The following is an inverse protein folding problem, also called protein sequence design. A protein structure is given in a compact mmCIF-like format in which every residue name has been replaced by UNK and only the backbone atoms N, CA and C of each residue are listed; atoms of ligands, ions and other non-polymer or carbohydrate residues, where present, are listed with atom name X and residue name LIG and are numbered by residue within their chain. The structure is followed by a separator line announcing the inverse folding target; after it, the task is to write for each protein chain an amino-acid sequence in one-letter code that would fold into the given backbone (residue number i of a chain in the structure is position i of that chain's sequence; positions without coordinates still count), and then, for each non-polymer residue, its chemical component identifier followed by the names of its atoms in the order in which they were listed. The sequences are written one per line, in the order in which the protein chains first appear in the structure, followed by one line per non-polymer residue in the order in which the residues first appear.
data_IF_086824348080
#
_entry.id   IF_086824348080
#
_cell.length_a   1.000
_cell.length_b   1.000
_cell.length_c   1.000
_cell.angle_alpha   90.00
_cell.angle_beta   90.00
_cell.angle_gamma   90.00
#
_symmetry.space_group_name_H-M   'P 1'
#
loop_
_entity.id
_entity.type
_entity.pdbx_description
1 polymer ?
#
# COMPACT_ATOMS: atom_id res chain seq x y z
N UNK A 1 3.92 -51.85 -57.92
CA UNK A 1 4.23 -51.09 -56.66
C UNK A 1 3.12 -50.06 -56.84
N UNK A 2 2.43 -49.78 -55.48
CA UNK A 2 1.05 -48.83 -55.39
C UNK A 2 1.20 -47.17 -56.03
N UNK A 3 -0.01 -47.22 -55.88
CA UNK A 3 -1.46 -46.19 -56.42
C UNK A 3 -0.65 -44.69 -55.42
N UNK A 4 -1.08 -43.68 -55.76
CA UNK A 4 -2.32 -43.00 -55.83
C UNK A 4 -2.21 -41.58 -56.43
N UNK A 5 -3.33 -40.75 -56.98
CA UNK A 5 -3.86 -39.81 -57.44
C UNK A 5 -4.31 -38.77 -56.62
N UNK A 6 -4.25 -37.43 -57.51
CA UNK A 6 -4.46 -36.38 -57.03
C UNK A 6 -6.11 -36.11 -56.67
N UNK A 7 -6.28 -35.63 -55.44
CA UNK A 7 -7.17 -35.30 -54.66
C UNK A 7 -7.43 -33.74 -54.58
N UNK A 8 -7.72 -32.70 -55.77
CA UNK A 8 -8.12 -31.66 -55.16
C UNK A 8 -9.52 -31.32 -54.23
N UNK A 9 -10.37 -29.91 -54.07
CA UNK A 9 -11.67 -29.99 -53.26
C UNK A 9 -11.49 -30.03 -51.92
N UNK A 10 -11.01 -29.25 -51.06
CA UNK A 10 -11.47 -29.13 -50.00
C UNK A 10 -11.21 -28.20 -48.98
N UNK A 11 -11.05 -26.58 -49.38
CA UNK A 11 -11.21 -25.14 -48.70
C UNK A 11 -11.86 -24.64 -49.05
N UNK A 12 -12.73 -24.23 -48.67
CA UNK A 12 -14.20 -23.19 -48.43
C UNK A 12 -15.10 -23.38 -47.27
N UNK A 13 -15.19 -24.62 -46.05
CA UNK A 13 -15.91 -24.53 -45.17
C UNK A 13 -15.89 -24.68 -43.66
N UNK A 14 -14.50 -24.28 -43.20
CA UNK A 14 -13.64 -24.16 -42.00
C UNK A 14 -13.45 -22.82 -41.63
N UNK A 15 -13.86 -21.83 -42.16
CA UNK A 15 -13.32 -20.58 -42.05
C UNK A 15 -14.51 -19.62 -41.27
N UNK A 16 -15.76 -19.72 -41.94
CA UNK A 16 -16.73 -18.59 -41.46
C UNK A 16 -17.08 -19.63 -40.01
N UNK A 17 -17.34 -20.67 -39.43
CA UNK A 17 -18.07 -21.23 -38.52
C UNK A 17 -16.63 -21.18 -37.59
N UNK A 18 -15.39 -20.60 -37.63
CA UNK A 18 -14.57 -20.53 -36.21
C UNK A 18 -15.30 -18.48 -36.24
N UNK A 19 -14.98 -18.14 -37.15
CA UNK A 19 -14.97 -16.49 -36.42
C UNK A 19 -16.69 -16.20 -35.96
N UNK A 20 -17.55 -17.19 -36.31
CA UNK A 20 -18.39 -17.09 -35.69
C UNK A 20 -18.61 -17.55 -33.72
N UNK A 21 -18.29 -18.57 -33.74
CA UNK A 21 -17.77 -18.63 -32.60
C UNK A 21 -16.69 -18.01 -31.91
N UNK A 22 -15.75 -17.25 -32.69
CA UNK A 22 -15.08 -16.28 -31.69
C UNK A 22 -15.68 -15.09 -31.15
N UNK A 23 -16.78 -14.68 -31.88
CA UNK A 23 -17.49 -13.41 -31.70
C UNK A 23 -18.56 -13.95 -30.64
N UNK A 24 -19.29 -15.11 -30.63
CA UNK A 24 -19.90 -15.66 -29.43
C UNK A 24 -19.45 -15.46 -28.05
N UNK A 25 -17.91 -16.45 -28.05
CA UNK A 25 -17.09 -16.48 -27.27
C UNK A 25 -16.52 -15.07 -26.86
N UNK A 26 -16.33 -14.17 -27.39
CA UNK A 26 -16.09 -13.02 -26.99
C UNK A 26 -17.79 -12.13 -26.17
N UNK A 27 -18.59 -12.46 -26.75
CA UNK A 27 -19.81 -12.26 -26.11
C UNK A 27 -20.21 -12.54 -25.12
N UNK A 28 -19.90 -13.91 -24.41
CA UNK A 28 -20.33 -14.79 -23.34
C UNK A 28 -18.42 -14.13 -22.14
N UNK A 29 -17.99 -13.51 -22.60
CA UNK A 29 -17.44 -13.08 -21.44
C UNK A 29 -17.84 -12.36 -20.42
N UNK A 30 -18.41 -12.10 -19.48
CA UNK A 30 -18.56 -11.25 -18.23
C UNK A 30 -17.75 -10.81 -18.26
N UNK A 31 -18.16 -8.55 -18.35
CA UNK A 31 -17.35 -7.83 -18.06
C UNK A 31 -16.74 -7.80 -16.43
N UNK A 32 -15.42 -8.05 -16.82
CA UNK A 32 -15.16 -8.34 -15.72
C UNK A 32 -14.97 -6.98 -14.74
N UNK A 33 -15.96 -6.90 -13.85
CA UNK A 33 -16.01 -5.83 -12.59
C UNK A 33 -14.41 -6.01 -12.32
N UNK A 34 -13.34 -4.78 -12.28
CA UNK A 34 -12.32 -4.62 -11.86
C UNK A 34 -13.14 -3.55 -10.78
N UNK A 35 -12.81 -4.38 -9.25
CA UNK A 35 -13.51 -3.71 -7.99
C UNK A 35 -12.16 -3.04 -7.86
N UNK A 36 -11.68 -1.37 -8.29
CA UNK A 36 -11.09 -0.86 -7.72
C UNK A 36 -11.45 -0.83 -6.36
N UNK A 37 -11.12 -1.33 -5.55
CA UNK A 37 -11.32 -1.76 -3.73
C UNK A 37 -10.81 0.23 -3.21
N UNK A 38 -12.47 0.74 -2.70
CA UNK A 38 -12.01 2.42 -1.74
C UNK A 38 -12.07 1.49 -0.36
N UNK A 39 -10.76 2.11 -0.02
CA UNK A 39 -10.27 1.56 1.35
C UNK A 39 -9.82 2.43 2.26
N UNK A 40 -9.89 2.70 3.71
CA UNK A 40 -9.50 3.85 4.84
C UNK A 40 -7.63 3.42 5.02
N UNK A 41 -6.97 4.03 5.09
CA UNK A 41 -5.49 3.93 5.31
C UNK A 41 -5.21 5.02 6.85
N UNK A 42 -4.06 5.28 7.27
CA UNK A 42 -3.62 5.73 8.55
C UNK A 42 -4.49 6.47 9.03
N UNK A 43 -5.25 5.73 9.51
CA UNK A 43 -6.11 5.80 10.81
C UNK A 43 -5.43 6.37 11.87
N UNK A 44 -5.75 7.90 12.23
CA UNK A 44 -5.45 7.66 13.89
C UNK A 44 -6.45 8.64 14.55
N UNK A 45 -6.05 8.59 15.66
CA UNK A 45 -6.99 9.03 17.33
C UNK A 45 -6.24 9.78 17.66
N UNK A 46 -6.99 10.90 18.04
CA UNK A 46 -5.75 11.70 19.09
C UNK A 46 -5.87 11.89 20.44
N UNK A 47 -5.14 11.47 21.12
CA UNK A 47 -4.97 10.88 22.59
C UNK A 47 -4.75 9.33 22.68
N UNK A 48 -4.90 8.57 21.40
CA UNK A 48 -4.66 6.94 21.52
C UNK A 48 -3.13 6.40 21.83
N UNK A 49 -3.21 5.67 22.60
CA UNK A 49 -1.40 4.61 22.98
C UNK A 49 -1.44 4.04 21.61
N UNK A 50 -0.25 3.91 20.20
CA UNK A 50 -0.57 2.97 19.54
C UNK A 50 -0.96 1.92 19.31
N UNK A 51 -1.90 1.31 18.54
CA UNK A 51 -2.19 -0.30 18.28
C UNK A 51 -2.53 -0.33 17.19
N UNK A 52 -2.71 -1.72 16.67
CA UNK A 52 -2.70 -2.35 15.51
C UNK A 52 -3.89 -2.42 14.69
N UNK A 53 -3.85 -2.31 13.32
CA UNK A 53 -5.34 -1.83 12.33
C UNK A 53 -6.20 -3.07 12.01
N UNK A 54 -7.05 -2.64 11.92
CA UNK A 54 -8.15 -2.00 11.35
C UNK A 54 -9.11 -1.18 11.56
N UNK A 55 -8.72 -1.14 13.53
CA UNK A 55 -9.19 -0.63 14.36
C UNK A 55 -8.06 0.60 15.18
N UNK A 56 -7.85 1.78 15.03
CA UNK A 56 -7.49 2.24 15.82
C UNK A 56 -8.13 2.75 17.31
N UNK A 57 -7.30 2.03 18.33
CA UNK A 57 -7.71 1.87 20.07
C UNK A 57 -7.85 3.33 20.97
N UNK A 58 -8.69 3.72 21.39
CA UNK A 58 -8.34 4.62 21.95
C UNK A 58 -8.83 4.63 23.56
N UNK A 59 -8.14 4.90 24.77
CA UNK A 59 -8.78 5.20 26.59
C UNK A 59 -9.35 6.12 26.00
N UNK A 60 -10.70 6.00 26.64
CA UNK A 60 -11.16 7.46 27.26
C UNK A 60 -10.98 7.77 28.71
N UNK A 61 -10.48 8.45 29.08
CA UNK A 61 -9.99 8.91 30.28
C UNK A 61 -11.35 9.48 31.33
N UNK A 62 -11.95 10.51 30.30
CA UNK A 62 -12.81 11.31 30.51
C UNK A 62 -14.00 12.34 29.27
N UNK A 63 -14.69 12.89 29.60
CA UNK A 63 -15.74 13.70 28.36
C UNK A 63 -15.17 14.60 27.54
N UNK A 64 -14.20 13.90 27.18
CA UNK A 64 -13.24 14.92 26.04
C UNK A 64 -13.30 14.46 24.64
N UNK A 65 -13.98 15.39 23.63
CA UNK A 65 -13.91 14.87 22.40
C UNK A 65 -12.62 14.42 21.93
N UNK A 66 -13.09 12.94 21.00
CA UNK A 66 -12.49 12.42 20.28
C UNK A 66 -12.38 13.03 18.93
N UNK A 67 -11.02 13.10 18.23
CA UNK A 67 -11.17 13.65 16.79
C UNK A 67 -10.21 12.21 16.36
N UNK A 68 -11.10 11.40 15.67
CA UNK A 68 -10.95 10.44 14.31
C UNK A 68 -10.21 11.07 13.06
N UNK A 69 -9.20 10.82 12.37
CA UNK A 69 -8.59 10.75 10.88
C UNK A 69 -8.51 9.66 10.25
N UNK A 70 -8.50 9.46 9.38
CA UNK A 70 -8.33 8.60 8.29
C UNK A 70 -7.92 9.08 7.03
N UNK A 71 -7.71 8.21 5.74
CA UNK A 71 -7.52 8.70 4.51
C UNK A 71 -8.18 7.77 3.35
N UNK A 72 -8.57 7.98 2.89
CA UNK A 72 -9.38 7.09 1.04
C UNK A 72 -7.88 7.36 0.08
N UNK A 73 -8.05 5.78 -0.44
CA UNK A 73 -6.73 6.09 -1.36
C UNK A 73 -7.89 6.58 -2.96
N UNK A 74 -9.23 6.53 -2.98
CA UNK A 74 -10.03 7.25 -3.98
C UNK A 74 -11.00 7.70 -3.45
N UNK A 75 -12.08 8.36 -3.87
CA UNK A 75 -13.22 8.71 -3.73
C UNK A 75 -14.47 8.23 -3.08
N UNK A 76 -15.16 7.31 -2.19
CA UNK A 76 -16.35 6.73 -1.65
C UNK A 76 -17.31 6.61 -2.40
N UNK A 77 -17.52 6.23 -3.79
CA UNK A 77 -18.88 6.64 -4.33
C UNK A 77 -20.17 5.78 -4.11
N UNK A 78 -19.92 5.33 -3.08
CA UNK A 78 -20.81 4.45 -2.68
C UNK A 78 -21.26 4.73 -0.68
N UNK A 79 -20.03 5.90 -0.47
CA UNK A 79 -20.09 5.98 0.55
C UNK A 79 -19.30 5.62 1.86
N UNK A 80 -19.01 6.13 2.72
CA UNK A 80 -18.39 5.67 4.17
C UNK A 80 -19.09 5.74 5.52
N UNK A 81 -18.62 4.49 6.18
CA UNK A 81 -19.06 4.24 7.87
C UNK A 81 -18.12 4.52 8.56
N UNK A 82 -18.14 5.36 9.46
CA UNK A 82 -17.52 5.16 10.96
C UNK A 82 -18.42 4.46 11.46
N UNK A 83 -17.44 3.34 12.34
CA UNK A 83 -17.94 2.67 13.33
C UNK A 83 -17.44 2.81 14.98
N UNK A 84 -17.72 3.44 16.15
CA UNK A 84 -17.23 3.33 17.37
C UNK A 84 -17.94 2.17 17.84
N UNK A 85 -16.45 1.07 18.46
CA UNK A 85 -16.96 -0.39 19.20
C UNK A 85 -16.57 -0.57 20.28
N UNK A 86 -17.51 -0.90 21.42
CA UNK A 86 -16.77 -0.88 22.58
C UNK A 86 -17.15 -2.55 22.36
N UNK A 87 -15.84 -2.96 22.36
CA UNK A 87 -15.68 -4.92 22.18
C UNK A 87 -16.41 -5.03 20.91
N UNK A 88 -17.57 -5.54 21.17
CA UNK A 88 -18.07 -6.12 19.60
C UNK A 88 -19.25 -5.32 19.32
N UNK A 89 -19.89 -4.37 20.57
CA UNK A 89 -21.12 -3.81 20.04
C UNK A 89 -20.53 -2.56 19.29
N UNK A 90 -21.28 -1.96 18.54
CA UNK A 90 -21.24 -0.72 17.77
C UNK A 90 -22.20 -0.23 19.02
N UNK A 91 -21.28 1.53 19.42
CA UNK A 91 -21.97 2.84 20.12
C UNK A 91 -22.34 3.57 19.31
N UNK A 92 -21.36 4.10 18.60
CA UNK A 92 -22.03 5.12 17.39
C UNK A 92 -21.60 5.10 16.14
N UNK A 93 -22.35 5.67 15.20
CA UNK A 93 -21.44 4.87 14.07
C UNK A 93 -22.16 6.75 12.93
N UNK A 94 -21.08 6.82 12.45
CA UNK A 94 -21.07 8.22 11.84
C UNK A 94 -21.24 7.87 9.76
N UNK A 95 -22.54 8.34 9.24
CA UNK A 95 -22.25 7.78 7.57
C UNK A 95 -22.14 8.95 7.05
N UNK A 96 -21.27 8.68 5.85
CA UNK A 96 -20.97 9.82 5.10
C UNK A 96 -21.44 9.41 3.54
N UNK A 97 -22.27 10.59 2.76
CA UNK A 97 -22.91 10.21 2.01
C UNK A 97 -21.58 10.61 0.65
N UNK A 98 -22.06 9.50 -0.73
CA UNK A 98 -21.05 9.68 -2.04
C UNK A 98 -21.33 11.50 -2.06
N UNK A 99 -19.01 11.50 -2.15
CA UNK A 99 -19.29 13.46 -2.41
C UNK A 99 -19.11 14.33 -1.49
N UNK A 100 -19.71 13.72 -0.08
CA UNK A 100 -19.41 14.71 1.84
C UNK A 100 -17.80 14.61 1.67
N UNK A 101 -17.65 15.61 2.86
CA UNK A 101 -16.36 15.44 3.58
C UNK A 101 -16.46 14.25 4.41
N UNK A 102 -15.59 13.35 4.49
CA UNK A 102 -15.74 12.04 4.69
C UNK A 102 -15.41 11.08 3.65
N UNK A 103 -15.80 10.79 2.58
CA UNK A 103 -15.85 10.57 1.62
C UNK A 103 -15.20 10.84 0.42
N UNK A 104 -14.22 11.91 0.76
CA UNK A 104 -13.17 11.91 -0.54
C UNK A 104 -12.39 11.58 -0.49
N UNK A 105 -11.49 11.41 -1.57
CA UNK A 105 -10.44 11.21 -1.92
C UNK A 105 -8.79 11.75 -0.77
N UNK A 106 -7.84 10.95 -0.01
CA UNK A 106 -7.30 11.86 0.76
C UNK A 106 -7.94 11.96 2.40
N UNK A 107 -7.28 13.09 3.10
CA UNK A 107 -7.11 13.48 4.58
C UNK A 107 -8.79 13.48 4.84
N UNK A 108 -9.28 12.48 5.39
CA UNK A 108 -10.82 12.76 6.05
C UNK A 108 -10.64 12.81 7.63
N UNK A 109 -11.59 13.51 8.33
CA UNK A 109 -11.77 13.51 9.99
C UNK A 109 -13.04 13.83 10.34
N UNK A 110 -13.28 13.25 11.58
CA UNK A 110 -14.70 13.65 12.27
C UNK A 110 -14.31 13.86 13.63
N UNK A 111 -15.51 14.16 14.67
CA UNK A 111 -15.44 14.64 15.60
C UNK A 111 -16.18 13.31 16.51
N UNK A 112 -15.78 12.97 17.49
CA UNK A 112 -16.61 12.15 18.44
C UNK A 112 -17.05 12.74 19.66
N UNK A 113 -18.41 13.39 20.48
CA UNK A 113 -18.35 13.42 21.35
C UNK A 113 -18.74 13.10 22.08
N UNK A 114 -18.24 11.70 22.27
CA UNK A 114 -18.12 10.81 23.49
C UNK A 114 -19.06 10.57 23.98
N UNK A 115 -20.55 10.07 22.80
CA UNK A 115 -21.99 9.82 23.28
C UNK A 115 -22.26 8.77 22.07
N UNK A 116 -23.01 8.00 22.66
CA UNK A 116 -23.73 6.48 21.93
C UNK A 116 -25.02 7.25 20.91
N UNK A 117 -25.32 6.34 20.49
CA UNK A 117 -26.57 6.79 19.29
C UNK A 117 -27.64 7.26 20.14
N UNK A 118 -27.69 6.91 21.08
CA UNK A 118 -29.21 7.79 22.25
C UNK A 118 -28.82 8.97 23.03
N UNK A 119 -27.22 9.73 22.39
CA UNK A 119 -26.87 10.80 22.70
C UNK A 119 -26.30 11.15 24.30
N UNK A 120 -26.18 9.64 24.88
CA UNK A 120 -25.84 9.45 26.15
C UNK A 120 -24.07 9.33 26.59
N UNK A 121 -23.65 9.80 27.06
CA UNK A 121 -22.22 9.62 27.83
C UNK A 121 -21.53 8.28 27.44
N UNK A 122 -21.08 7.54 26.77
CA UNK A 122 -20.29 5.95 26.64
C UNK A 122 -19.56 6.39 27.96
N UNK A 123 -19.39 5.05 28.71
CA UNK A 123 -18.51 4.86 30.16
C UNK A 123 -16.89 4.90 29.64
N UNK A 124 -16.26 4.93 30.12
CA UNK A 124 -14.75 5.29 30.58
C UNK A 124 -14.23 3.66 29.98
N UNK A 125 -13.13 3.63 29.27
CA UNK A 125 -13.05 2.37 28.84
C UNK A 125 -12.21 2.02 27.45
N UNK A 126 -11.81 1.29 26.87
CA UNK A 126 -10.75 0.74 25.46
C UNK A 126 -11.74 1.00 24.50
N UNK A 127 -12.19 1.83 23.28
CA UNK A 127 -12.78 1.76 22.15
C UNK A 127 -12.46 1.75 20.81
N UNK A 128 -12.65 0.77 19.77
CA UNK A 128 -12.08 0.52 18.83
C UNK A 128 -12.79 1.34 17.61
N UNK A 129 -12.37 2.18 16.51
CA UNK A 129 -12.77 2.79 15.71
C UNK A 129 -12.51 1.75 14.05
N UNK A 130 -13.52 1.14 13.73
CA UNK A 130 -13.34 0.91 12.24
C UNK A 130 -14.22 1.49 10.91
N UNK A 131 -13.78 1.72 10.00
CA UNK A 131 -13.85 2.62 9.00
C UNK A 131 -14.27 1.42 7.58
N UNK A 132 -15.26 1.95 7.18
CA UNK A 132 -16.20 0.77 6.12
C UNK A 132 -15.99 1.86 5.05
N UNK A 133 -15.04 1.91 3.42
CA UNK A 133 -15.07 2.68 2.54
C UNK A 133 -15.72 1.87 1.68
N UNK A 134 -16.52 2.55 0.66
CA UNK A 134 -17.31 1.50 -0.43
C UNK A 134 -17.04 2.60 -1.36
N UNK A 135 -16.83 1.63 -2.64
CA UNK A 135 -17.17 2.30 -4.24
C UNK A 135 -17.29 1.63 -4.92
N UNK A 136 -18.52 2.00 -6.24
CA UNK A 136 -19.19 1.19 -7.03
C UNK A 136 -18.33 0.91 -8.20
N UNK A 137 -16.74 0.55 -8.04
CA UNK A 137 -15.94 0.29 -8.99
C UNK A 137 -15.70 0.99 -10.43
N UNK A 138 -14.99 0.42 -10.84
CA UNK A 138 -15.05 0.88 -12.61
C UNK A 138 -15.20 0.20 -13.92
N UNK A 139 -16.26 1.00 -13.96
CA UNK A 139 -17.02 0.37 -15.56
C UNK A 139 -16.15 -0.05 -16.61
N UNK A 140 -15.37 0.62 -16.86
CA UNK A 140 -13.92 0.81 -17.84
C UNK A 140 -12.22 0.80 -17.12
N UNK A 141 -11.48 0.45 -18.30
CA UNK A 141 -10.12 1.08 -18.22
C UNK A 141 -10.50 2.93 -17.80
N UNK A 142 -10.42 3.08 -16.05
CA UNK A 142 -9.84 4.39 -15.40
C UNK A 142 -8.45 4.51 -14.99
N UNK A 143 -7.66 5.35 -15.16
CA UNK A 143 -6.77 6.07 -14.39
C UNK A 143 -7.05 6.18 -12.80
N UNK A 144 -6.64 5.76 -11.61
CA UNK A 144 -6.90 5.92 -10.57
C UNK A 144 -5.91 6.91 -10.02
N UNK A 145 -4.87 7.05 -10.44
CA UNK A 145 -3.44 7.77 -10.06
C UNK A 145 -3.43 9.02 -10.81
N UNK A 146 -2.89 9.94 -9.67
CA UNK A 146 -2.76 11.98 -10.16
C UNK A 146 -1.50 11.78 -11.06
N UNK A 147 -1.48 12.21 -12.04
CA UNK A 147 0.34 12.44 -13.10
C UNK A 147 0.38 13.81 -12.18
N UNK A 148 -0.59 14.37 -11.90
CA UNK A 148 -0.23 15.72 -11.30
C UNK A 148 0.39 16.02 -9.72
N UNK A 149 0.10 14.64 -9.31
CA UNK A 149 0.83 14.63 -7.50
C UNK A 149 2.04 14.64 -7.49
N UNK A 150 2.46 15.89 -6.75
CA UNK A 150 4.00 15.98 -6.28
C UNK A 150 4.70 14.53 -5.65
N UNK A 151 4.00 14.11 -5.05
CA UNK A 151 4.39 13.03 -4.28
C UNK A 151 4.70 12.00 -4.94
N UNK A 152 3.99 11.48 -6.29
CA UNK A 152 4.64 10.69 -7.00
C UNK A 152 6.06 10.65 -7.97
N UNK A 153 6.78 11.78 -7.34
CA UNK A 153 7.79 12.05 -8.30
C UNK A 153 9.15 11.68 -8.20
N UNK A 154 9.85 10.15 -8.49
CA UNK A 154 10.60 10.05 -7.92
C UNK A 154 11.89 10.31 -9.06
N UNK A 155 13.22 11.06 -8.73
CA UNK A 155 14.00 11.20 -10.07
C UNK A 155 14.58 9.88 -11.02
N UNK A 156 15.15 8.59 -9.82
CA UNK A 156 16.02 7.48 -10.17
C UNK A 156 15.71 6.52 -9.03
N UNK A 157 14.18 6.14 -9.61
CA UNK A 157 13.14 5.02 -8.63
C UNK A 157 14.07 3.86 -8.74
N UNK A 158 14.22 3.17 -8.19
CA UNK A 158 14.88 1.48 -8.14
C UNK A 158 14.21 0.84 -7.29
N UNK A 159 12.97 0.44 -6.59
CA UNK A 159 12.84 -0.07 -5.71
C UNK A 159 11.27 0.49 -5.18
N UNK A 160 9.93 -0.39 -5.14
CA UNK A 160 8.43 0.63 -4.59
C UNK A 160 8.03 -1.03 -3.84
N UNK A 161 7.45 -0.55 -2.52
CA UNK A 161 6.90 -1.67 -2.06
C UNK A 161 5.64 -0.83 -1.29
N UNK A 162 4.75 -1.51 -0.96
CA UNK A 162 3.17 -1.42 0.06
C UNK A 162 2.84 -1.95 1.14
N UNK A 163 2.71 -1.57 1.96
CA UNK A 163 2.88 -2.29 3.10
C UNK A 163 0.96 -3.00 2.80
N UNK A 164 0.77 -4.57 3.17
CA UNK A 164 -0.61 -5.06 2.60
C UNK A 164 -1.08 -5.58 4.01
N UNK A 165 -0.12 -5.43 4.54
CA UNK A 165 -1.08 -5.60 6.23
C UNK A 165 -1.72 -5.04 6.89
N UNK A 166 -3.28 -5.69 6.61
CA UNK A 166 -4.85 -4.83 6.76
C UNK A 166 -4.76 -4.47 7.88
N UNK A 167 -4.10 -5.36 8.86
CA UNK A 167 -3.74 -4.88 10.16
C UNK A 167 -2.48 -3.92 10.66
N UNK A 168 -2.08 -3.58 10.16
CA UNK A 168 -1.14 -2.24 10.52
C UNK A 168 -1.53 -0.90 10.19
N UNK A 169 -1.38 -0.04 11.47
CA UNK A 169 -1.54 1.45 11.18
C UNK A 169 -1.14 1.87 10.16
N UNK A 170 -0.33 1.15 9.70
CA UNK A 170 1.06 2.14 8.08
C UNK A 170 -0.02 1.17 6.84
N UNK A 171 -1.20 0.04 6.74
CA UNK A 171 -1.79 -0.37 5.65
C UNK A 171 -1.75 0.78 4.76
N UNK A 172 -1.22 0.49 3.75
CA UNK A 172 -1.34 1.12 2.47
C UNK A 172 0.28 2.26 2.18
N UNK A 173 1.00 2.56 3.24
CA UNK A 173 2.05 2.87 3.05
C UNK A 173 2.93 2.60 2.55
N UNK A 174 3.37 3.25 1.16
CA UNK A 174 4.34 3.16 -0.05
C UNK A 174 5.40 3.63 -0.11
N UNK A 175 6.56 2.91 -0.19
CA UNK A 175 7.59 3.30 -0.20
C UNK A 175 8.40 3.20 -1.11
N UNK A 176 8.99 4.39 -1.39
CA UNK A 176 9.83 4.14 -3.03
C UNK A 176 11.31 4.67 -2.57
N UNK A 177 12.20 4.10 -3.26
CA UNK A 177 13.73 4.17 -3.32
C UNK A 177 14.07 4.86 -4.33
N UNK A 178 15.09 6.16 -4.32
CA UNK A 178 15.47 6.94 -4.83
C UNK A 178 16.81 6.77 -4.94
N UNK A 179 17.84 6.45 -6.28
CA UNK A 179 19.18 6.00 -6.38
C UNK A 179 20.07 6.72 -6.63
N UNK A 180 19.60 7.90 -6.91
CA UNK A 180 20.69 9.43 -7.47
C UNK A 180 19.77 10.90 -7.02
N UNK A 181 20.75 11.39 -6.31
CA UNK A 181 20.54 12.89 -6.54
C UNK A 181 20.06 14.09 -7.81
N UNK A 182 18.34 14.12 -7.72
CA UNK A 182 18.12 14.82 -9.14
C UNK A 182 18.60 16.35 -8.70
N UNK A 183 17.38 17.28 -9.48
CA UNK A 183 18.42 18.34 -9.34
C UNK A 183 18.21 19.52 -8.43
N UNK A 184 17.32 19.32 -7.79
CA UNK A 184 16.55 20.27 -6.08
C UNK A 184 16.42 19.37 -5.39
N UNK A 185 17.33 18.30 -4.64
CA UNK A 185 17.32 17.56 -3.74
C UNK A 185 16.95 18.60 -2.04
N UNK A 186 17.16 20.02 -2.17
CA UNK A 186 17.14 20.63 -1.24
C UNK A 186 15.34 20.87 -0.77
N UNK A 187 14.42 21.08 -1.89
CA UNK A 187 13.18 21.41 -1.87
C UNK A 187 12.16 20.11 -2.38
N UNK A 188 12.56 19.14 -3.22
CA UNK A 188 12.23 17.75 -3.42
C UNK A 188 12.50 16.80 -3.14
N UNK A 189 11.91 15.76 -2.22
CA UNK A 189 12.05 14.65 -1.58
C UNK A 189 12.25 13.33 -2.83
N UNK A 190 11.58 13.62 -4.17
CA UNK A 190 11.73 13.25 -5.30
C UNK A 190 13.18 13.53 -5.55
N UNK A 191 14.22 14.16 -5.62
CA UNK A 191 15.54 14.38 -5.98
C UNK A 191 16.78 13.66 -4.89
N UNK A 192 16.40 13.47 -3.45
CA UNK A 192 17.09 13.03 -2.67
C UNK A 192 17.61 11.17 -2.79
N UNK A 193 18.64 10.74 -2.78
CA UNK A 193 18.92 9.52 -2.11
C UNK A 193 18.43 9.00 -1.14
N UNK A 194 17.73 8.18 -1.32
CA UNK A 194 16.98 7.63 0.33
C UNK A 194 15.62 7.05 -0.16
N UNK A 195 14.77 7.01 0.71
CA UNK A 195 13.52 6.22 0.78
C UNK A 195 12.71 7.71 0.98
N UNK A 196 11.46 7.49 0.14
CA UNK A 196 10.31 8.51 0.14
C UNK A 196 9.21 7.81 0.49
N UNK A 197 8.36 8.70 1.49
CA UNK A 197 7.27 8.05 2.23
C UNK A 197 5.96 8.27 1.50
N UNK A 198 5.22 7.33 1.29
CA UNK A 198 3.88 8.15 0.70
C UNK A 198 2.50 6.89 1.34
N UNK A 199 1.08 8.48 1.40
CA UNK A 199 0.47 7.42 1.76
C UNK A 199 -0.28 6.64 0.59
N UNK A 200 -1.36 5.85 0.57
CA UNK A 200 -1.93 5.50 -0.24
C UNK A 200 -2.98 6.06 -1.19
N UNK A 201 -3.11 8.17 -1.03
CA UNK A 201 -3.22 8.68 -1.97
C UNK A 201 -2.40 9.88 -2.25
N UNK A 202 -1.08 8.80 -2.16
CA UNK A 202 0.19 9.90 -2.90
C UNK A 202 0.51 10.85 -2.30
N UNK A 203 -0.40 11.43 -1.25
CA UNK A 203 0.02 12.43 -0.22
C UNK A 203 1.45 11.75 0.16
N UNK A 204 2.44 12.78 0.98
CA UNK A 204 3.58 12.94 1.75
C UNK A 204 3.00 12.10 3.15
N UNK A 205 3.89 11.35 3.83
CA UNK A 205 3.35 10.91 5.08
C UNK A 205 3.39 12.04 6.01
N UNK A 206 2.51 11.52 7.38
CA UNK A 206 2.55 12.71 8.04
C UNK A 206 4.01 12.61 9.67
N UNK A 207 4.64 11.46 9.29
CA UNK A 207 4.98 10.12 10.19
C UNK A 207 7.26 10.64 9.15
N UNK A 208 6.68 11.37 8.72
CA UNK A 208 8.04 11.42 7.53
C UNK A 208 7.45 12.00 5.79
N UNK A 209 8.23 12.44 5.32
CA UNK A 209 8.04 12.13 3.86
C UNK A 209 9.29 11.83 3.23
N UNK A 210 10.16 11.62 3.64
CA UNK A 210 11.57 10.89 3.18
C UNK A 210 12.79 10.31 4.42
N UNK A 211 13.13 9.77 4.39
CA UNK A 211 14.13 8.81 5.18
C UNK A 211 15.56 8.10 4.66
N UNK A 212 16.45 8.45 5.17
CA UNK A 212 17.68 7.61 4.88
C UNK A 212 17.43 6.26 5.62
N UNK A 213 17.33 6.34 7.15
CA UNK A 213 17.91 5.47 7.96
C UNK A 213 18.89 5.90 8.53
N UNK A 214 19.51 6.76 8.45
CA UNK A 214 20.93 6.84 8.78
C UNK A 214 22.13 6.29 7.93
N UNK A 215 21.45 5.63 6.80
CA UNK A 215 22.60 4.84 5.83
C UNK A 215 22.53 4.73 4.47
N UNK A 216 21.83 5.83 3.66
CA UNK A 216 21.93 5.95 2.11
C UNK A 216 22.72 7.61 2.15
N UNK A 217 24.00 7.39 2.98
CA UNK A 217 24.62 8.59 2.35
C UNK A 217 25.48 8.49 1.24
N UNK A 218 25.03 7.99 0.50
CA UNK A 218 26.11 7.27 -0.95
C UNK A 218 25.30 8.07 -1.79
N UNK A 219 25.72 8.90 -3.12
CA UNK A 219 25.20 9.00 -3.96
C UNK A 219 25.46 7.64 -4.81
N UNK A 220 25.32 6.55 -4.95
CA UNK A 220 25.41 5.62 -6.17
C UNK A 220 24.44 5.27 -6.76
N UNK A 221 24.06 5.34 -8.06
CA UNK A 221 22.89 5.02 -8.61
C UNK A 221 22.46 4.11 -8.28
N UNK A 222 23.16 3.07 -7.76
CA UNK A 222 22.41 1.57 -7.24
C UNK A 222 21.65 1.68 -6.31
N UNK A 223 21.32 2.65 -4.88
CA UNK A 223 21.26 2.34 -3.82
C UNK A 223 20.43 3.59 -3.32
N UNK A 224 19.37 3.79 -2.53
CA UNK A 224 18.66 2.16 -2.27
C UNK A 224 18.39 1.77 -3.55
N UNK A 225 18.00 0.30 -3.47
CA UNK A 225 17.40 -0.42 -4.67
C UNK A 225 16.30 -0.58 -4.65
N UNK A 226 15.81 -2.22 -4.50
CA UNK A 226 14.77 -2.43 -4.17
C UNK A 226 14.05 -3.01 -3.01
N UNK A 227 12.78 -2.63 -2.64
CA UNK A 227 12.17 -2.52 -1.41
C UNK A 227 11.16 -3.46 -1.59
N UNK A 228 11.12 -4.40 0.02
CA UNK A 228 10.07 -5.45 0.19
C UNK A 228 9.61 -4.98 1.39
N UNK A 229 8.05 -5.56 1.70
CA UNK A 229 7.87 -5.29 3.00
C UNK A 229 7.22 -6.89 3.83
N UNK A 230 7.87 -6.86 4.73
CA UNK A 230 7.16 -8.82 5.71
C UNK A 230 6.11 -8.68 6.04
N UNK A 231 5.16 -9.78 6.58
CA UNK A 231 3.72 -9.62 6.79
C UNK A 231 3.40 -8.58 8.00
N UNK A 232 4.38 -8.72 8.68
CA UNK A 232 4.20 -8.16 10.40
C UNK A 232 5.06 -6.74 9.94
N UNK A 233 5.50 -6.41 9.15
CA UNK A 233 5.46 -4.61 8.52
C UNK A 233 6.74 -4.19 9.12
N UNK A 234 7.93 -4.86 8.83
CA UNK A 234 8.88 -4.84 8.54
C UNK A 234 9.54 -4.39 7.25
N UNK A 235 10.15 -2.99 6.63
CA UNK A 235 10.58 -2.49 5.67
C UNK A 235 11.97 -3.57 5.22
N UNK A 236 12.36 -4.41 4.02
CA UNK A 236 13.89 -4.62 3.57
C UNK A 236 14.05 -3.58 2.63
N UNK A 237 15.43 -3.02 2.73
CA UNK A 237 15.71 -2.40 1.46
C UNK A 237 17.29 -2.54 1.30
N UNK A 238 17.32 -2.91 -0.06
CA UNK A 238 18.78 -3.55 -0.76
C UNK A 238 19.78 -2.54 -1.19
N UNK A 239 21.02 -2.29 -0.03
CA UNK A 239 21.78 -1.56 -0.76
C UNK A 239 22.83 -2.88 -1.56
N UNK A 240 22.83 -2.56 -2.90
CA UNK A 240 23.25 -3.17 -3.63
C UNK A 240 25.10 -2.95 -4.13
N UNK A 241 24.96 -1.72 -3.88
CA UNK A 241 26.46 -1.00 -3.79
C UNK A 241 27.54 -2.01 -2.68
N UNK A 242 26.95 -2.72 -1.52
CA UNK A 242 27.42 -2.81 -0.21
C UNK A 242 27.28 -4.52 -0.13
N UNK A 243 26.10 -5.19 -1.17
CA UNK A 243 25.56 -6.64 -0.88
C UNK A 243 25.11 -6.61 0.66
N UNK A 244 23.92 -5.44 0.98
CA UNK A 244 23.49 -5.83 2.07
C UNK A 244 21.70 -5.39 1.95
N UNK A 245 21.62 -6.27 2.84
CA UNK A 245 19.96 -6.08 3.44
C UNK A 245 19.44 -5.38 4.22
N UNK A 246 19.35 -4.09 4.56
CA UNK A 246 18.86 -3.29 6.18
C UNK A 246 17.10 -3.99 5.58
N UNK A 247 17.09 -3.58 7.35
CA UNK A 247 15.44 -3.78 7.71
C UNK A 247 14.94 -2.48 8.31
N UNK A 248 14.30 -2.59 8.75
CA UNK A 248 13.35 -0.97 9.32
C UNK A 248 11.63 -1.09 9.86
N UNK A 249 11.53 -0.27 10.60
CA UNK A 249 10.45 -0.27 10.80
C UNK A 249 9.66 0.43 9.88
N UNK A 250 8.19 0.65 10.08
CA UNK A 250 7.57 1.81 9.04
C UNK A 250 8.04 3.29 8.65
N UNK A 251 8.39 3.84 9.92
CA UNK A 251 8.81 5.21 10.37
C UNK A 251 10.49 5.13 9.47
N UNK A 252 11.24 3.93 9.06
CA UNK A 252 12.42 4.46 8.53
C UNK A 252 13.16 4.94 9.62
N UNK A 253 13.14 4.58 10.77
CA UNK A 253 13.96 5.31 11.98
C UNK A 253 15.88 4.83 11.31
N UNK A 254 16.62 5.70 11.60
CA UNK A 254 17.97 5.57 12.24
C UNK A 254 17.64 4.42 13.56
N UNK A 255 16.98 4.54 14.79
CA UNK A 255 17.27 3.59 15.78
C UNK A 255 16.14 2.02 15.31
N UNK A 256 15.29 2.40 14.32
CA UNK A 256 14.78 0.84 13.66
C UNK A 256 15.73 -0.03 12.72
N UNK A 257 17.07 0.65 12.69
CA UNK A 257 17.71 0.02 11.42
C UNK A 257 18.38 -0.87 11.96
N UNK A 258 18.34 -2.35 11.39
CA UNK A 258 19.41 -3.68 11.45
C UNK A 258 19.59 -4.00 9.86
N UNK A 259 20.90 -4.77 10.32
CA UNK A 259 20.72 -5.27 9.09
C UNK A 259 20.60 -6.98 9.10
N UNK A 260 20.08 -6.92 8.50
CA UNK A 260 19.54 -8.32 8.19
C UNK A 260 20.77 -9.10 7.75
N UNK A 261 20.72 -8.93 5.89
CA UNK A 261 21.63 -9.48 5.38
C UNK A 261 23.02 -8.96 4.97
N UNK A 262 23.83 -9.45 5.32
CA UNK A 262 25.32 -8.69 5.95
C UNK A 262 26.55 -9.82 5.01
N UNK A 263 27.83 -9.35 5.05
CA UNK A 263 29.10 -9.27 4.54
C UNK A 263 28.92 -11.07 5.25
N UNK A 264 29.02 -11.02 6.57
CA UNK A 264 29.07 -12.27 7.19
C UNK A 264 28.13 -13.54 6.99
N UNK A 265 26.77 -13.29 6.28
CA UNK A 265 25.67 -14.49 6.01
C UNK A 265 25.32 -14.36 5.31
N UNK A 266 26.14 -13.56 3.58
CA UNK A 266 26.42 -13.68 2.63
C UNK A 266 26.64 -14.29 1.82
N UNK A 267 26.05 -15.38 0.11
CA UNK A 267 26.89 -16.52 -0.07
C UNK A 267 28.22 -16.22 -0.63
N UNK A 268 29.30 -16.93 -0.80
CA UNK A 268 31.03 -16.48 -0.93
C UNK A 268 31.33 -15.01 -0.56
N UNK A 269 31.15 -15.25 0.92
CA UNK A 269 31.78 -14.17 1.62
C UNK A 269 31.77 -12.70 1.37
N UNK A 270 30.42 -12.44 0.86
CA UNK A 270 30.48 -11.04 -0.09
C UNK A 270 30.67 -10.68 -1.66
N UNK A 271 31.08 -12.29 -1.98
CA UNK A 271 31.51 -11.55 -3.55
C UNK A 271 30.56 -12.31 -4.37
N UNK A 272 29.62 -12.99 -3.97
CA UNK A 272 28.26 -12.89 -5.17
C UNK A 272 27.46 -11.65 -5.60
N UNK A 273 27.44 -11.33 -6.74
CA UNK A 273 26.31 -10.37 -6.95
C UNK A 273 24.70 -10.58 -6.43
N UNK A 274 24.05 -10.36 -6.08
CA UNK A 274 22.97 -10.62 -6.04
C UNK A 274 21.63 -9.53 -6.25
N UNK A 275 20.38 -10.26 -6.78
CA UNK A 275 19.56 -9.15 -7.29
C UNK A 275 18.63 -8.43 -5.77
N UNK A 276 17.53 -7.53 -6.50
CA UNK A 276 16.76 -7.37 -4.94
C UNK A 276 16.35 -8.65 -4.08
N UNK A 277 16.11 -8.54 -2.77
CA UNK A 277 15.48 -9.50 -1.77
C UNK A 277 13.84 -9.46 -2.44
N UNK A 278 13.45 -10.54 -2.24
CA UNK A 278 11.59 -11.52 -1.73
C UNK A 278 11.42 -11.46 -0.15
N UNK A 279 10.97 -11.12 0.24
CA UNK A 279 10.53 -11.54 1.66
C UNK A 279 9.33 -12.45 1.82
N UNK A 280 9.28 -13.30 2.00
CA UNK A 280 8.05 -14.08 2.81
C UNK A 280 8.03 -14.21 4.45
N UNK A 281 6.96 -14.23 5.16
CA UNK A 281 6.69 -15.00 6.51
C UNK A 281 6.87 -13.21 7.45
N UNK A 282 6.78 -13.88 8.62
CA UNK A 282 6.79 -13.01 9.75
C UNK A 282 7.37 -13.83 10.83
N UNK A 283 8.17 -12.54 11.68
CA UNK A 283 8.69 -12.69 13.06
C UNK A 283 9.95 -13.52 12.93
N UNK A 284 10.11 -15.03 13.47
CA UNK A 284 11.12 -15.89 13.28
C UNK A 284 10.56 -16.63 11.87
N UNK A 285 9.59 -16.64 11.42
CA UNK A 285 9.85 -17.43 10.00
C UNK A 285 9.72 -16.62 9.26
N UNK A 286 10.20 -15.10 9.12
CA UNK A 286 10.79 -14.40 8.10
C UNK A 286 11.56 -14.68 7.09
N UNK A 287 11.77 -14.64 5.74
CA UNK A 287 12.56 -15.33 5.17
C UNK A 287 13.08 -14.39 4.00
N UNK A 288 14.34 -14.36 3.56
CA UNK A 288 14.78 -13.91 2.49
C UNK A 288 14.98 -14.64 1.12
N UNK A 289 14.78 -14.55 0.03
CA UNK A 289 15.24 -14.79 -1.39
C UNK A 289 15.59 -13.86 -2.11
N UNK A 290 16.68 -14.34 -2.30
CA UNK A 290 17.66 -13.32 -3.54
C UNK A 290 18.11 -14.39 -4.40
N UNK A 291 18.36 -13.69 -6.49
CA UNK A 291 18.81 -14.71 -6.88
C UNK A 291 19.47 -13.28 -8.42
N UNK A 292 20.37 -14.01 -9.09
CA UNK A 292 21.01 -13.01 -9.86
C UNK A 292 20.59 -13.29 -11.16
#
# INVERSE_FOLDING_TARGET
MFYLPNLSFARRAGSIRLTWFALFAFALCPAHRACANVYATDIRILGSTSGTATGATVFLPCDSAVLISYRLNEPADAGVIVEIHSEATVVRAFTNAPGSPGALRGANSLIWDVRNEQGEFVPFGFYTVQITAAGNGHGDWTQISDDFNAGNYVFQPRGIAVNRNANSPYYGRVFVANGQVGLNPQSEPGDRVGIQMLNADSSRSADGDFSTGGWFLSETSSCPSKIEISDDDYVYVHDRARGLVLRFDQTISSLSQTFFLRSDNWPNSGTTNLGGPFITGAGTNTQVWMAD
#
